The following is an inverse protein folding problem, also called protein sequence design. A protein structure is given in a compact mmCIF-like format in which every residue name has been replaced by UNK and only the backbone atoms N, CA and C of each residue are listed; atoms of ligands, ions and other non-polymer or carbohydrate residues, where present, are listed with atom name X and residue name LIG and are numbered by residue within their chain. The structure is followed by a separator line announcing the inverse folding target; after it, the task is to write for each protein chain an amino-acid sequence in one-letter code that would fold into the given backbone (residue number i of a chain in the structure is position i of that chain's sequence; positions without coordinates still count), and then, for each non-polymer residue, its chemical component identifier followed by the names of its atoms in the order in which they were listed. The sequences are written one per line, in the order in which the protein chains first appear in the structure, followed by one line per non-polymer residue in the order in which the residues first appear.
data_IF_551751773144
#
_entry.id   IF_551751773144
#
_cell.length_a   1.000
_cell.length_b   1.000
_cell.length_c   1.000
_cell.angle_alpha   90.00
_cell.angle_beta   90.00
_cell.angle_gamma   90.00
#
_symmetry.space_group_name_H-M   'P 1'
#
loop_
_entity.id
_entity.type
_entity.pdbx_description
1 polymer ?
#
# COMPACT_ATOMS: atom_id res chain seq x y z
N UNK A 1 4.40 13.40 -9.29
CA UNK A 1 4.24 12.57 -8.11
C UNK A 1 5.15 13.31 -7.01
N UNK A 2 5.98 14.03 -6.45
CA UNK A 2 6.19 14.97 -5.91
C UNK A 2 5.32 15.94 -5.48
N UNK A 3 4.86 16.89 -6.42
CA UNK A 3 3.70 17.60 -6.10
C UNK A 3 2.26 16.94 -5.46
N UNK A 4 1.86 15.96 -6.04
CA UNK A 4 0.87 15.12 -5.12
C UNK A 4 0.95 14.54 -3.73
N UNK A 5 2.42 14.47 -3.44
CA UNK A 5 2.51 13.93 -2.07
C UNK A 5 2.52 15.21 -1.24
N UNK A 6 3.07 16.34 -1.22
CA UNK A 6 3.11 17.45 -0.81
C UNK A 6 1.56 18.30 -0.49
N UNK A 7 0.78 18.04 -1.82
CA UNK A 7 -0.58 18.53 -1.58
C UNK A 7 -1.39 17.33 -0.65
N UNK A 8 -1.30 16.35 -0.65
CA UNK A 8 -1.66 15.28 0.45
C UNK A 8 -0.64 15.83 1.87
N UNK A 9 0.43 15.72 1.91
CA UNK A 9 0.93 15.85 2.92
C UNK A 9 0.02 17.37 3.60
N UNK A 10 0.13 18.43 3.28
CA UNK A 10 -0.43 20.10 3.18
C UNK A 10 -1.66 20.07 3.68
N UNK A 11 -2.50 19.21 2.98
CA UNK A 11 -4.37 19.66 3.03
C UNK A 11 -4.19 18.34 3.65
N UNK A 12 -3.64 17.15 4.14
CA UNK A 12 -4.26 16.30 4.91
C UNK A 12 -5.45 15.21 4.58
N UNK A 13 -5.29 15.34 3.46
CA UNK A 13 -6.81 14.93 2.41
C UNK A 13 -5.70 14.08 1.34
N UNK A 14 -6.20 12.91 1.72
CA UNK A 14 -6.04 12.09 0.42
C UNK A 14 -6.76 11.78 -0.71
N UNK A 15 -6.54 11.68 -2.04
CA UNK A 15 -7.37 11.14 -2.90
C UNK A 15 -8.14 9.66 -2.86
N UNK A 16 -9.23 10.11 -3.40
CA UNK A 16 -10.59 9.05 -3.00
C UNK A 16 -10.23 7.83 -3.04
N UNK A 17 -8.96 7.55 -4.82
CA UNK A 17 -9.13 6.07 -5.36
C UNK A 17 -8.08 5.34 -4.18
N UNK A 18 -7.48 6.09 -3.30
CA UNK A 18 -6.47 4.90 -2.65
C UNK A 18 -7.18 4.52 -1.57
N UNK A 19 -8.29 4.63 -1.52
CA UNK A 19 -9.50 4.34 -0.50
C UNK A 19 -9.65 2.78 -1.43
N UNK A 20 -9.40 2.62 -2.55
CA UNK A 20 -9.34 1.26 -3.15
C UNK A 20 -7.90 0.67 -3.72
N UNK A 21 -8.54 -1.02 -3.60
CA UNK A 21 -7.02 -1.34 -3.85
C UNK A 21 -7.67 -2.56 -5.38
N UNK A 22 -6.76 -3.19 -5.60
CA UNK A 22 -6.51 -3.93 -6.78
C UNK A 22 -6.32 -5.57 -6.14
N UNK A 23 -7.39 -6.50 -6.25
CA UNK A 23 -7.08 -8.31 -5.53
C UNK A 23 -6.59 -8.61 -6.99
N UNK A 24 -5.31 -9.07 -6.90
CA UNK A 24 -4.77 -9.69 -7.80
C UNK A 24 -4.14 -11.07 -7.11
N UNK A 25 -4.58 -12.42 -7.75
CA UNK A 25 -4.45 -13.65 -7.59
C UNK A 25 -2.80 -13.79 -7.70
N UNK A 26 -2.34 -14.02 -6.81
CA UNK A 26 -0.31 -14.76 -7.08
C UNK A 26 -0.67 -16.16 -7.03
N UNK A 27 -0.45 -16.88 -8.44
CA UNK A 27 -0.34 -18.16 -7.75
C UNK A 27 1.38 -18.89 -7.28
N UNK A 28 0.87 -19.65 -6.39
CA UNK A 28 1.48 -20.21 -5.79
C UNK A 28 1.94 -21.90 -5.93
N UNK A 29 2.80 -22.39 -5.42
CA UNK A 29 3.04 -23.80 -5.48
C UNK A 29 1.70 -24.86 -5.46
N UNK A 30 1.94 -26.16 -7.01
CA UNK A 30 0.89 -26.60 -7.04
C UNK A 30 0.07 -26.51 -8.26
N UNK A 31 -1.33 -27.53 -8.67
CA UNK A 31 -1.78 -27.21 -9.91
C UNK A 31 -2.71 -25.85 -10.07
N UNK A 32 -2.61 -25.24 -10.86
CA UNK A 32 -3.19 -24.09 -11.12
C UNK A 32 -4.92 -24.25 -11.10
N UNK A 33 -5.56 -25.45 -11.44
CA UNK A 33 -6.92 -25.48 -11.45
C UNK A 33 -7.78 -26.08 -9.74
N UNK A 34 -6.58 -25.27 -9.01
CA UNK A 34 -7.24 -25.28 -7.67
C UNK A 34 -6.94 -24.16 -7.05
N UNK A 35 -8.28 -23.44 -6.62
CA UNK A 35 -8.21 -22.16 -6.57
C UNK A 35 -7.50 -21.60 -4.66
N UNK A 36 -7.28 -22.98 -3.96
CA UNK A 36 -6.53 -23.09 -2.88
C UNK A 36 -4.95 -22.37 -3.25
N UNK A 37 -4.42 -22.47 -4.32
CA UNK A 37 -2.94 -22.35 -5.02
C UNK A 37 -2.51 -20.89 -5.06
N UNK A 38 -3.84 -20.34 -4.78
CA UNK A 38 -3.92 -18.61 -5.26
C UNK A 38 -3.64 -18.08 -4.06
N UNK A 39 -3.06 -17.03 -3.98
CA UNK A 39 -2.56 -15.66 -2.61
C UNK A 39 -3.05 -14.68 -3.50
N UNK A 40 -4.30 -13.88 -3.06
CA UNK A 40 -4.85 -12.79 -3.57
C UNK A 40 -3.57 -11.90 -2.80
N UNK A 41 -3.07 -10.92 -3.30
CA UNK A 41 -2.69 -9.76 -2.96
C UNK A 41 -3.23 -8.54 -2.84
N UNK A 42 -3.12 -7.47 -2.62
CA UNK A 42 -3.62 -6.42 -2.88
C UNK A 42 -2.55 -5.28 -3.43
N UNK A 43 -2.69 -5.44 -4.65
CA UNK A 43 -2.39 -3.51 -5.33
C UNK A 43 -3.07 -2.45 -5.05
N UNK A 44 -2.12 -1.55 -4.28
CA UNK A 44 -2.43 -0.33 -4.10
C UNK A 44 -1.74 1.06 -4.64
N UNK A 45 -1.94 1.90 -4.77
CA UNK A 45 -1.37 3.09 -5.53
C UNK A 45 0.06 3.22 -5.29
N UNK A 46 0.99 3.56 -6.23
CA UNK A 46 2.25 3.52 -6.24
C UNK A 46 2.32 4.89 -5.14
N UNK A 47 1.87 6.26 -5.41
CA UNK A 47 1.66 7.15 -4.42
C UNK A 47 1.28 7.15 -2.89
N UNK A 48 0.54 6.12 -2.88
CA UNK A 48 0.06 5.76 -1.50
C UNK A 48 1.54 4.98 -1.07
N UNK A 49 1.95 3.96 -1.40
CA UNK A 49 3.18 3.27 -0.77
C UNK A 49 4.09 4.35 -0.14
N UNK A 50 4.52 4.98 -1.50
CA UNK A 50 5.50 6.40 -1.13
C UNK A 50 5.42 7.04 0.29
N UNK A 51 4.15 7.55 -0.01
CA UNK A 51 3.66 8.42 1.53
C UNK A 51 3.93 7.50 2.58
N UNK A 52 3.54 6.48 2.65
CA UNK A 52 3.89 5.29 3.67
C UNK A 52 4.98 4.94 4.22
N UNK A 53 5.69 5.02 3.23
CA UNK A 53 7.78 4.48 3.63
C UNK A 53 7.81 6.10 4.09
N UNK A 54 7.55 7.68 3.85
CA UNK A 54 7.67 8.49 4.47
C UNK A 54 7.46 8.60 6.08
N UNK A 55 6.19 8.14 5.73
CA UNK A 55 5.51 8.10 7.31
C UNK A 55 6.01 7.44 8.25
N UNK A 56 6.65 5.97 7.57
CA UNK A 56 7.05 4.94 8.39
C UNK A 56 8.30 5.25 9.06
N UNK A 57 9.31 5.62 8.27
CA UNK A 57 10.19 6.25 8.65
C UNK A 57 10.59 7.63 9.11
N UNK A 58 9.33 7.96 9.33
CA UNK A 58 9.28 9.42 10.49
C UNK A 58 8.84 8.88 11.46
N UNK A 59 7.21 7.74 11.76
CA UNK A 59 7.11 6.99 12.95
C UNK A 59 8.25 5.93 13.56
N UNK A 60 9.48 5.59 12.90
CA UNK A 60 9.73 4.23 13.23
C UNK A 60 10.76 4.99 14.69
N UNK A 61 11.42 5.68 14.81
CA UNK A 61 12.04 6.01 16.41
C UNK A 61 10.94 6.23 17.43
N UNK A 62 9.71 6.81 16.94
CA UNK A 62 8.50 6.58 18.15
C UNK A 62 8.02 5.25 18.35
N UNK A 63 8.13 4.35 17.41
CA UNK A 63 7.40 3.04 17.54
C UNK A 63 7.98 1.80 18.72
N UNK A 64 9.19 2.15 19.27
CA UNK A 64 9.79 1.26 20.09
C UNK A 64 10.04 2.00 21.40
N UNK A 65 9.13 3.41 21.86
CA UNK A 65 8.57 3.39 23.24
C UNK A 65 7.94 2.88 23.98
N UNK A 66 7.71 1.55 23.78
CA UNK A 66 7.15 0.73 24.92
C UNK A 66 7.73 -0.46 25.21
#
# INVERSE_FOLDING_TARGET
MFELLTKVWDLGVQPQEWNTGIICPIHKKGPKNKCANYRGIALLPIAYKVLLYILLERLEPYAEKV
#
